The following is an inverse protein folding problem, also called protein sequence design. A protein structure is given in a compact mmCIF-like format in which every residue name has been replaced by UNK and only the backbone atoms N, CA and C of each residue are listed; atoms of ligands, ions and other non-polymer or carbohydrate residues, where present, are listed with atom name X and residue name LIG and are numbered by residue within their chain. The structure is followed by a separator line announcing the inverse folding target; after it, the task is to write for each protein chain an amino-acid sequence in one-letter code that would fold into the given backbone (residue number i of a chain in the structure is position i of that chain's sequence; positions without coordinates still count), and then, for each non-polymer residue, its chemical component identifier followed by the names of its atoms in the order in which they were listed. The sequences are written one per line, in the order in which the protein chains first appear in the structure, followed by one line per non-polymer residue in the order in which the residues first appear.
data_IF_354340297157
#
_entry.id   IF_354340297157
#
_cell.length_a   1.000
_cell.length_b   1.000
_cell.length_c   1.000
_cell.angle_alpha   90.00
_cell.angle_beta   90.00
_cell.angle_gamma   90.00
#
_symmetry.space_group_name_H-M   'P 1'
#
loop_
_entity.id
_entity.type
_entity.pdbx_description
1 polymer ?
#
# COMPACT_ATOMS: atom_id res chain seq x y z
N UNK A 1 -0.34 9.49 31.81
CA UNK A 1 0.68 9.86 30.85
C UNK A 1 0.34 9.06 29.91
N UNK A 2 -0.06 9.13 28.69
CA UNK A 2 -0.47 8.67 27.29
C UNK A 2 0.73 8.26 27.24
N UNK A 3 1.04 6.81 27.16
CA UNK A 3 2.36 6.03 25.79
C UNK A 3 2.20 6.96 24.76
N UNK A 4 3.61 7.62 24.70
CA UNK A 4 3.78 7.96 23.46
C UNK A 4 4.50 7.28 22.56
N UNK A 5 4.20 7.72 21.31
CA UNK A 5 4.60 6.94 19.98
C UNK A 5 6.05 6.85 19.81
N UNK A 6 6.52 5.74 19.34
CA UNK A 6 7.61 5.57 19.07
C UNK A 6 8.51 5.72 17.95
N UNK A 7 8.97 6.77 16.98
CA UNK A 7 9.37 6.85 15.86
C UNK A 7 10.03 6.02 14.83
N UNK A 8 10.48 5.23 15.97
CA UNK A 8 11.23 3.89 15.37
C UNK A 8 11.00 2.56 15.04
N UNK A 9 9.39 2.53 15.60
CA UNK A 9 8.57 1.45 14.98
C UNK A 9 7.72 2.36 13.88
N UNK A 10 7.92 1.80 12.70
CA UNK A 10 6.97 1.71 11.52
C UNK A 10 5.90 0.90 11.27
N UNK A 11 4.31 1.68 11.37
CA UNK A 11 3.51 1.20 10.91
C UNK A 11 3.24 0.67 8.94
N UNK A 12 2.98 -0.07 8.76
CA UNK A 12 2.87 -0.34 7.27
C UNK A 12 1.78 -0.82 6.75
N UNK A 13 0.76 0.01 6.00
CA UNK A 13 -0.45 -0.13 5.77
C UNK A 13 -0.36 -0.22 4.39
N UNK A 14 -0.73 -1.76 4.12
CA UNK A 14 -1.36 -2.17 2.35
C UNK A 14 -1.60 -1.93 1.40
N UNK A 15 -1.98 -2.34 0.36
CA UNK A 15 -2.91 -1.35 -0.70
C UNK A 15 -4.03 -1.73 -0.56
N UNK A 16 -4.87 -0.62 0.01
CA UNK A 16 -5.83 0.02 0.02
C UNK A 16 -6.92 0.00 -0.93
N UNK A 17 -6.07 0.20 -2.42
CA UNK A 17 -7.15 0.35 -3.25
C UNK A 17 -8.70 1.07 -3.41
N UNK A 18 -8.93 2.04 -2.60
CA UNK A 18 -9.78 3.15 -2.69
C UNK A 18 -10.60 2.96 -3.52
N UNK A 19 -11.96 2.71 -3.45
CA UNK A 19 -12.85 2.89 -2.55
C UNK A 19 -13.32 1.49 -2.19
N UNK A 20 -12.51 0.32 -2.77
CA UNK A 20 -12.35 -1.04 -2.05
C UNK A 20 -11.57 -1.74 -1.42
N UNK A 21 -11.46 -0.65 -0.38
CA UNK A 21 -10.99 -1.04 1.03
C UNK A 21 -11.88 -1.96 1.65
N UNK A 22 -11.63 -2.81 2.59
CA UNK A 22 -12.26 -3.69 3.83
C UNK A 22 -12.95 -2.49 4.58
N UNK A 23 -13.71 -2.54 5.19
CA UNK A 23 -14.82 -1.86 5.98
C UNK A 23 -14.43 -1.48 7.44
N UNK A 24 -13.62 -2.21 7.86
CA UNK A 24 -12.69 -2.52 9.31
C UNK A 24 -11.17 -2.39 9.17
N UNK A 25 -10.79 -2.28 8.00
CA UNK A 25 -9.44 -2.18 7.58
C UNK A 25 -8.64 -0.69 8.49
N UNK A 26 -9.41 0.26 8.37
CA UNK A 26 -8.68 1.74 8.96
C UNK A 26 -8.87 1.41 10.30
N UNK A 27 -9.93 0.85 11.15
CA UNK A 27 -9.78 0.61 12.36
C UNK A 27 -8.98 -0.24 12.98
N UNK A 28 -8.90 -1.73 12.19
CA UNK A 28 -7.62 -2.53 12.42
C UNK A 28 -6.69 -2.34 12.70
N UNK A 29 -5.79 -0.84 11.15
CA UNK A 29 -4.54 -0.37 11.08
C UNK A 29 -4.42 0.69 12.47
N UNK A 30 -5.40 1.33 12.72
CA UNK A 30 -5.44 2.54 13.96
C UNK A 30 -5.17 1.39 15.00
N UNK A 31 -5.68 0.43 15.54
CA UNK A 31 -5.38 -0.65 16.27
C UNK A 31 -4.19 -0.94 17.27
N UNK A 32 -3.59 -1.86 15.59
CA UNK A 32 -2.09 -1.74 15.52
C UNK A 32 -1.00 -0.65 15.62
N UNK A 33 -1.32 0.30 15.13
CA UNK A 33 -0.55 1.89 15.36
C UNK A 33 -0.94 1.52 17.06
N UNK A 34 -1.73 1.72 17.74
CA UNK A 34 -2.06 1.80 19.09
C UNK A 34 -1.20 0.98 20.03
N UNK A 35 -1.41 -0.36 19.61
CA UNK A 35 -0.85 -1.45 20.26
C UNK A 35 0.61 -1.68 20.09
N UNK A 36 1.40 -1.25 18.92
CA UNK A 36 2.51 -1.29 18.98
C UNK A 36 3.35 -0.23 18.55
N UNK A 37 2.54 0.98 18.89
CA UNK A 37 3.11 2.16 19.39
C UNK A 37 4.18 2.47 18.15
N UNK A 38 3.27 2.49 17.34
CA UNK A 38 3.77 3.10 15.45
C UNK A 38 3.85 4.19 15.79
N UNK A 39 4.93 5.14 15.68
CA UNK A 39 5.24 6.68 15.42
C UNK A 39 5.58 7.27 14.30
N UNK A 40 5.34 6.11 13.05
CA UNK A 40 6.37 6.93 11.98
C UNK A 40 4.85 5.54 11.17
N UNK A 41 3.97 6.21 10.29
CA UNK A 41 3.48 5.69 9.35
C UNK A 41 3.93 5.63 7.76
N UNK A 42 3.98 4.62 6.70
CA UNK A 42 4.14 4.07 5.81
C UNK A 42 2.74 3.38 5.23
N UNK A 43 2.17 3.98 4.29
CA UNK A 43 1.51 3.36 3.17
C UNK A 43 2.09 2.75 1.66
N UNK A 44 1.97 1.66 1.47
CA UNK A 44 2.97 1.07 0.50
C UNK A 44 2.70 0.92 -0.83
N UNK A 45 1.22 1.49 -0.83
CA UNK A 45 1.06 1.79 -2.78
C UNK A 45 -0.57 1.49 -2.63
N UNK A 46 -0.97 1.66 -4.06
CA UNK A 46 -2.55 1.57 -4.41
C UNK A 46 -3.13 2.18 -3.17
N UNK A 47 -3.00 3.69 -3.24
CA UNK A 47 -4.12 4.38 -2.26
C UNK A 47 -5.43 4.17 -2.58
N UNK A 48 -5.46 4.51 -4.33
CA UNK A 48 -6.58 4.48 -4.81
C UNK A 48 -6.63 3.39 -6.00
N UNK A 49 -7.71 3.10 -6.18
CA UNK A 49 -7.81 1.70 -7.13
C UNK A 49 -8.04 2.50 -8.53
N UNK A 50 -8.35 3.36 -9.22
CA UNK A 50 -8.36 3.67 -9.98
C UNK A 50 -8.92 2.96 -11.62
N UNK A 51 -10.31 1.99 -11.05
CA UNK A 51 -10.45 0.88 -11.61
C UNK A 51 -11.11 1.04 -13.46
N UNK A 52 -12.11 2.24 -13.02
CA UNK A 52 -12.51 2.91 -14.16
C UNK A 52 -12.00 3.11 -15.13
N UNK A 53 -10.44 3.42 -14.90
CA UNK A 53 -9.38 3.87 -16.10
C UNK A 53 -8.33 2.75 -16.13
N UNK A 54 -8.66 1.75 -15.05
CA UNK A 54 -7.45 0.78 -15.73
C UNK A 54 -7.07 0.27 -17.02
N UNK A 55 -6.38 -0.78 -17.40
CA UNK A 55 -6.19 -1.04 -18.58
C UNK A 55 -7.23 -2.83 -18.50
N UNK A 56 -7.74 -3.23 -17.88
CA UNK A 56 -8.53 -4.30 -17.53
C UNK A 56 -9.43 -4.18 -18.20
N UNK A 57 -10.13 -5.16 -18.44
CA UNK A 57 -11.79 -5.07 -18.56
C UNK A 57 -12.72 -4.75 -17.55
N UNK A 58 -13.94 -3.06 -17.45
CA UNK A 58 -14.31 -3.03 -16.42
C UNK A 58 -15.51 -3.53 -16.61
N UNK A 59 -16.13 -3.74 -15.39
CA UNK A 59 -17.71 -3.81 -15.16
C UNK A 59 -18.37 -3.03 -15.47
N UNK A 60 -19.58 -2.87 -16.69
CA UNK A 60 -20.46 -2.21 -16.38
C UNK A 60 -21.28 -1.39 -15.22
N UNK A 61 -20.76 -2.43 -14.53
CA UNK A 61 -22.03 -1.97 -13.42
C UNK A 61 -20.88 -1.02 -12.12
N UNK A 62 -19.87 -0.76 -12.53
CA UNK A 62 -19.26 0.17 -11.63
C UNK A 62 -19.23 1.45 -12.10
N UNK A 63 -18.45 2.47 -11.18
CA UNK A 63 -19.20 3.83 -11.26
C UNK A 63 -17.95 4.06 -12.86
N UNK A 64 -18.53 5.11 -13.02
CA UNK A 64 -17.99 6.16 -14.27
C UNK A 64 -16.58 6.72 -13.73
N UNK A 65 -15.35 6.78 -14.41
CA UNK A 65 -14.09 7.90 -13.84
C UNK A 65 -14.45 8.60 -12.53
N UNK A 66 -15.74 9.54 -12.93
CA UNK A 66 -15.64 10.89 -12.05
C UNK A 66 -16.54 10.37 -10.45
N UNK A 67 -17.38 9.45 -10.60
CA UNK A 67 -18.08 8.68 -9.69
C UNK A 67 -17.16 7.82 -9.14
N UNK A 68 -15.98 6.95 -9.29
CA UNK A 68 -15.05 6.38 -8.75
C UNK A 68 -14.38 7.53 -7.99
N UNK A 69 -13.70 8.45 -8.59
CA UNK A 69 -13.41 9.76 -7.65
C UNK A 69 -14.00 10.57 -6.41
N UNK A 70 -15.13 10.27 -6.83
CA UNK A 70 -15.98 10.64 -5.42
C UNK A 70 -16.58 9.52 -4.52
N UNK A 71 -16.12 9.07 -4.95
CA UNK A 71 -16.26 7.56 -3.67
C UNK A 71 -15.01 7.71 -2.65
N UNK A 72 -13.86 7.66 -3.55
CA UNK A 72 -12.96 7.44 -3.28
C UNK A 72 -12.52 8.81 -2.48
N UNK A 73 -12.92 10.03 -2.74
CA UNK A 73 -12.38 11.36 -2.02
C UNK A 73 -12.73 10.97 -0.28
N UNK A 74 -14.53 10.14 -0.59
CA UNK A 74 -14.80 10.21 0.72
C UNK A 74 -14.29 9.19 1.65
N UNK A 75 -13.48 7.79 1.31
CA UNK A 75 -12.34 6.99 2.04
C UNK A 75 -11.52 7.81 2.34
N UNK A 76 -10.71 8.99 1.78
CA UNK A 76 -9.69 9.83 1.80
C UNK A 76 -9.64 10.66 2.82
N UNK A 77 -11.22 10.82 3.16
CA UNK A 77 -11.07 12.26 4.16
C UNK A 77 -11.37 11.18 5.28
N UNK A 78 -11.84 10.10 5.99
CA UNK A 78 -11.70 9.25 6.65
C UNK A 78 -9.88 9.07 6.80
N UNK A 79 -9.58 9.19 5.95
CA UNK A 79 -7.87 8.15 5.86
C UNK A 79 -6.61 9.25 6.87
N UNK A 80 -7.35 10.02 5.65
CA UNK A 80 -6.66 11.60 5.94
C UNK A 80 -6.42 12.08 7.89
N UNK A 81 -7.76 12.17 8.35
CA UNK A 81 -8.38 12.22 9.67
C UNK A 81 -7.86 11.52 10.71
N UNK A 82 -7.50 10.00 10.39
CA UNK A 82 -7.15 9.30 11.51
C UNK A 82 -5.31 8.89 11.09
N UNK A 83 -4.82 9.37 10.08
CA UNK A 83 -3.34 9.26 9.77
C UNK A 83 -2.75 10.49 9.19
N UNK A 84 -2.54 11.99 10.40
CA UNK A 84 -2.40 13.15 9.50
C UNK A 84 -0.59 13.32 8.95
N UNK A 85 0.37 12.26 9.05
CA UNK A 85 1.16 12.28 9.07
C UNK A 85 1.92 10.86 8.40
N UNK A 86 1.80 10.65 6.41
CA UNK A 86 2.13 9.10 6.03
C UNK A 86 3.19 9.70 5.40
N UNK A 87 4.01 8.42 4.85
CA UNK A 87 4.92 8.26 4.21
C UNK A 87 4.10 7.24 3.24
N UNK A 88 3.69 8.05 2.13
CA UNK A 88 2.88 7.24 0.76
C UNK A 88 4.07 6.42 -0.45
N UNK A 89 4.20 5.51 -0.33
CA UNK A 89 4.84 4.95 -1.55
C UNK A 89 3.86 4.46 -2.88
N UNK A 90 4.23 5.07 -3.88
CA UNK A 90 3.10 5.50 -5.20
C UNK A 90 3.05 3.89 -6.00
N UNK A 91 2.23 3.37 -6.23
CA UNK A 91 1.79 1.51 -6.96
C UNK A 91 1.61 2.17 -8.27
N UNK A 92 1.34 0.88 -8.98
CA UNK A 92 1.21 0.79 -10.40
C UNK A 92 -0.67 1.22 -10.63
N UNK A 93 -1.62 1.40 -9.38
CA UNK A 93 -2.68 2.33 -9.84
C UNK A 93 -2.59 4.17 -9.36
N UNK A 94 -1.86 3.76 -8.87
CA UNK A 94 -1.80 5.25 -8.35
C UNK A 94 -1.02 6.15 -9.49
N UNK A 95 -0.11 5.55 -10.65
CA UNK A 95 0.11 5.74 -11.40
C UNK A 95 -0.97 5.79 -12.98
N UNK A 96 -1.77 5.48 -12.81
CA UNK A 96 -2.87 5.23 -14.08
C UNK A 96 -2.81 6.44 -14.54
N UNK A 97 -3.48 7.79 -14.33
CA UNK A 97 -3.71 9.26 -15.05
C UNK A 97 -2.78 9.17 -15.68
N UNK A 98 -1.32 9.63 -15.21
CA UNK A 98 0.10 9.49 -15.84
C UNK A 98 0.25 8.95 -16.79
N UNK A 99 -0.26 7.35 -16.95
CA UNK A 99 0.04 6.78 -17.69
C UNK A 99 -0.88 5.91 -19.14
N UNK A 100 -2.44 6.45 -18.74
CA UNK A 100 -3.59 6.57 -19.89
C UNK A 100 -3.18 8.19 -20.48
N UNK A 101 -2.41 9.38 -19.98
CA UNK A 101 -2.30 10.49 -20.38
C UNK A 101 -0.82 10.07 -21.89
N UNK A 102 -0.42 9.28 -21.04
CA UNK A 102 1.16 8.73 -22.35
C UNK A 102 0.79 7.94 -23.21
N UNK A 103 -0.55 7.11 -23.14
CA UNK A 103 -0.58 6.51 -24.43
C UNK A 103 -1.72 7.08 -24.99
N UNK A 104 -2.53 8.33 -24.76
CA UNK A 104 -3.11 9.47 -25.58
C UNK A 104 -2.05 9.95 -25.83
N UNK A 105 -0.55 10.01 -25.88
CA UNK A 105 0.48 11.11 -26.52
C UNK A 105 0.35 12.31 -25.71
N UNK A 106 -0.04 12.24 -24.67
CA UNK A 106 0.10 13.79 -23.94
C UNK A 106 0.84 13.48 -22.62
N UNK A 107 2.08 15.04 -22.49
CA UNK A 107 3.27 15.36 -22.06
C UNK A 107 3.02 15.67 -20.45
N UNK A 108 3.17 14.85 -19.12
CA UNK A 108 2.97 14.78 -17.35
C UNK A 108 2.76 16.26 -17.87
N UNK A 109 2.74 17.68 -18.30
CA UNK A 109 2.48 19.09 -18.00
C UNK A 109 1.03 19.37 -18.06
N UNK A 110 0.42 18.61 -18.72
CA UNK A 110 -0.92 18.42 -18.96
C UNK A 110 -2.01 18.22 -17.84
N UNK A 111 -0.79 17.33 -16.31
CA UNK A 111 -1.85 16.91 -15.52
C UNK A 111 -1.75 17.43 -14.15
N UNK A 112 -2.24 17.61 -13.50
CA UNK A 112 -2.12 17.84 -12.17
C UNK A 112 -1.03 16.71 -11.49
N UNK A 113 0.17 17.14 -11.01
CA UNK A 113 0.72 16.09 -9.54
C UNK A 113 -0.38 15.09 -9.12
N UNK A 114 0.26 13.98 -9.07
CA UNK A 114 -0.93 13.15 -8.17
C UNK A 114 -1.36 13.56 -6.56
N UNK A 115 -0.68 14.16 -5.88
CA UNK A 115 -1.16 15.00 -4.42
C UNK A 115 -2.00 16.10 -5.07
N UNK A 116 -2.57 16.55 -6.16
CA UNK A 116 -3.40 17.68 -6.51
C UNK A 116 -4.12 16.80 -6.75
N UNK A 117 -4.25 16.09 -7.39
CA UNK A 117 -5.85 15.12 -7.99
C UNK A 117 -6.19 14.63 -6.81
N UNK A 118 -5.78 14.12 -5.64
CA UNK A 118 -6.16 13.48 -4.50
C UNK A 118 -5.79 14.14 -3.24
N UNK A 119 -6.01 15.41 -3.35
CA UNK A 119 -5.57 16.58 -2.40
C UNK A 119 -5.26 15.73 -1.00
N UNK A 120 -3.30 15.55 -1.13
CA UNK A 120 -3.04 14.62 -0.34
C UNK A 120 -2.27 16.07 0.99
N UNK A 121 -3.08 16.15 1.92
CA UNK A 121 -2.47 17.08 3.16
C UNK A 121 -0.63 17.39 3.17
N UNK A 122 -0.35 18.00 4.00
CA UNK A 122 0.83 18.48 3.40
C UNK A 122 2.06 17.70 4.48
N UNK A 123 1.54 17.06 5.43
CA UNK A 123 2.10 15.77 6.24
C UNK A 123 2.16 14.74 5.13
N UNK A 124 1.53 14.13 4.36
CA UNK A 124 1.01 13.01 3.36
C UNK A 124 2.34 13.57 2.38
N UNK A 125 3.63 12.87 2.57
CA UNK A 125 4.54 12.78 1.63
C UNK A 125 4.48 11.65 0.62
N UNK A 126 4.42 11.81 -0.67
CA UNK A 126 4.25 11.00 -1.75
C UNK A 126 5.33 10.70 -2.35
N UNK A 127 5.85 9.65 -2.45
CA UNK A 127 7.28 9.26 -3.50
C UNK A 127 6.80 7.77 -4.08
N UNK A 128 8.09 7.33 -5.14
CA UNK A 128 7.81 5.37 -5.66
C UNK A 128 8.59 4.99 -4.15
N UNK A 129 9.21 4.95 -3.14
CA UNK A 129 10.06 4.96 -2.18
C UNK A 129 10.47 5.56 -0.55
N UNK A 130 10.54 4.94 0.10
CA UNK A 130 11.51 5.82 1.42
C UNK A 130 12.56 4.79 1.74
N UNK A 131 13.72 5.41 2.50
CA UNK A 131 14.59 4.50 3.18
C UNK A 131 14.37 5.24 4.31
N UNK A 132 13.63 3.98 5.54
CA UNK A 132 13.94 4.40 7.05
C UNK A 132 14.65 3.61 7.77
N UNK A 133 15.26 4.10 8.55
CA UNK A 133 15.98 2.72 9.25
C UNK A 133 17.10 1.72 8.96
N UNK A 134 17.55 1.73 7.37
CA UNK A 134 18.52 1.18 6.39
C UNK A 134 17.01 0.06 5.86
N UNK A 135 16.18 0.08 6.15
CA UNK A 135 14.73 -0.76 5.31
C UNK A 135 14.28 0.12 4.07
N UNK A 136 13.96 -0.64 3.13
CA UNK A 136 13.46 -0.07 1.95
C UNK A 136 12.19 -0.06 1.46
N UNK A 137 11.21 0.93 2.10
CA UNK A 137 9.91 0.61 1.99
C UNK A 137 9.18 1.34 0.24
N UNK A 138 8.44 0.22 -0.68
CA UNK A 138 8.13 0.61 -2.29
C UNK A 138 7.18 -0.61 -2.37
N UNK A 139 6.09 -0.16 -3.31
CA UNK A 139 5.14 -0.54 -3.77
C UNK A 139 5.47 -2.29 -4.20
N UNK A 140 6.49 -2.29 -4.66
CA UNK A 140 6.84 -3.62 -5.38
C UNK A 140 6.40 -3.57 -7.07
N UNK A 141 5.69 -2.67 -7.79
CA UNK A 141 5.10 -2.94 -9.03
C UNK A 141 6.18 -3.53 -10.15
N UNK A 142 5.95 -4.55 -11.05
CA UNK A 142 6.61 -5.53 -11.63
C UNK A 142 7.51 -6.39 -10.96
N UNK A 143 7.05 -7.01 -10.15
CA UNK A 143 7.39 -7.76 -9.57
C UNK A 143 6.29 -9.67 -9.12
N UNK A 144 6.56 -10.08 -9.13
CA UNK A 144 5.58 -11.24 -8.86
C UNK A 144 6.43 -12.66 -8.18
N UNK A 145 5.24 -13.88 -7.77
CA UNK A 145 5.51 -14.94 -7.30
C UNK A 145 5.57 -14.85 -5.63
N UNK A 146 5.46 -15.70 -4.66
CA UNK A 146 5.69 -16.04 -3.54
C UNK A 146 6.80 -15.46 -2.66
N UNK A 147 7.33 -15.54 -3.04
CA UNK A 147 8.56 -14.78 -2.63
C UNK A 147 9.37 -13.50 -3.31
N UNK A 148 8.80 -12.89 -3.99
CA UNK A 148 8.86 -11.60 -4.46
C UNK A 148 9.92 -10.73 -2.99
N UNK A 149 8.73 -10.36 -2.48
CA UNK A 149 9.67 -9.49 -1.07
C UNK A 149 10.86 -9.80 -0.34
N UNK A 150 11.23 -11.14 -0.50
CA UNK A 150 12.69 -12.06 -0.43
C UNK A 150 13.52 -11.64 -1.51
N UNK A 151 13.25 -12.08 -2.71
CA UNK A 151 14.16 -11.75 -4.01
C UNK A 151 14.71 -10.01 -4.02
N UNK A 152 13.63 -9.29 -3.67
CA UNK A 152 14.03 -7.68 -3.48
C UNK A 152 14.67 -7.15 -2.70
N UNK A 153 14.67 -7.84 -1.22
CA UNK A 153 15.65 -7.83 -0.21
C UNK A 153 17.11 -8.26 -0.94
N UNK A 154 17.50 -9.09 -1.40
CA UNK A 154 18.35 -9.59 -1.76
C UNK A 154 19.04 -8.38 -3.10
N UNK A 155 17.92 -8.15 -3.84
CA UNK A 155 18.79 -7.26 -5.05
C UNK A 155 19.12 -6.12 -4.67
N UNK A 156 18.27 -5.42 -3.84
CA UNK A 156 18.69 -3.64 -3.40
C UNK A 156 20.06 -4.33 -2.13
N UNK A 157 19.97 -5.43 -1.46
CA UNK A 157 21.04 -5.81 -1.04
C UNK A 157 21.10 -4.71 0.71
N UNK A 158 19.56 -4.39 0.45
CA UNK A 158 19.14 -3.53 2.33
C UNK A 158 17.13 -4.77 2.48
N UNK A 159 16.77 -5.06 3.32
CA UNK A 159 16.05 -5.02 4.24
C UNK A 159 14.16 -4.42 3.31
N UNK A 160 13.86 -4.71 2.56
CA UNK A 160 12.65 -4.43 1.62
C UNK A 160 11.46 -5.01 2.24
N UNK A 161 10.17 -3.95 2.16
CA UNK A 161 8.85 -3.99 2.53
C UNK A 161 8.47 -3.72 1.33
N UNK A 162 7.15 -4.20 1.14
CA UNK A 162 6.43 -3.81 0.06
C UNK A 162 5.20 -4.62 -0.03
N UNK A 163 3.89 -4.23 -1.12
CA UNK A 163 2.69 -4.82 -1.33
C UNK A 163 2.90 -5.83 -2.28
N UNK A 164 1.24 -4.60 -3.11
CA UNK A 164 1.31 -4.95 -4.71
C UNK A 164 0.94 -6.62 -5.00
N UNK A 165 0.80 -7.78 -4.29
CA UNK A 165 0.86 -8.89 -4.30
C UNK A 165 -0.30 -9.61 -3.45
N UNK A 166 -1.58 -9.21 -3.42
CA UNK A 166 -2.72 -9.27 -1.92
C UNK A 166 -2.41 -10.81 -1.74
N UNK A 167 -2.65 -11.30 -2.68
CA UNK A 167 -2.49 -13.10 -2.40
C UNK A 167 -1.46 -13.28 -1.63
N UNK A 168 -0.71 -12.89 -1.17
CA UNK A 168 0.68 -13.21 -0.41
C UNK A 168 0.85 -12.25 0.55
N UNK A 169 1.13 -12.58 2.16
CA UNK A 169 1.36 -11.69 3.15
C UNK A 169 2.36 -12.78 3.64
N UNK A 170 4.34 -11.88 4.12
CA UNK A 170 4.84 -13.19 4.72
C UNK A 170 6.32 -12.26 5.00
N UNK A 171 7.03 -12.93 5.58
CA UNK A 171 8.17 -12.49 6.16
C UNK A 171 9.20 -13.45 6.07
N UNK A 172 10.26 -13.14 5.04
CA UNK A 172 11.57 -14.09 4.82
C UNK A 172 12.94 -13.44 5.81
N UNK A 173 13.89 -13.93 6.31
CA UNK A 173 15.04 -13.50 6.48
C UNK A 173 16.16 -14.03 5.85
N UNK A 174 17.27 -13.41 5.38
CA UNK A 174 18.51 -13.61 5.62
C UNK A 174 19.45 -13.65 5.56
N UNK A 175 20.81 -14.10 5.62
CA UNK A 175 21.99 -13.90 6.80
C UNK A 175 23.34 -14.13 5.71
N UNK A 176 23.85 -13.23 5.64
CA UNK A 176 25.41 -13.31 5.70
C UNK A 176 26.64 -13.48 6.55
N UNK A 177 27.69 -13.08 6.19
CA UNK A 177 28.69 -13.02 7.67
C UNK A 177 28.72 -11.69 7.77
N UNK A 178 27.96 -10.90 7.10
CA UNK A 178 28.00 -9.04 7.26
C UNK A 178 27.07 -9.00 7.85
N UNK A 179 25.65 -9.40 7.33
CA UNK A 179 24.41 -8.81 7.97
C UNK A 179 23.53 -9.37 7.36
N UNK A 180 22.04 -9.65 8.17
CA UNK A 180 20.83 -10.28 7.68
C UNK A 180 20.19 -8.99 7.67
N UNK A 181 19.38 -9.65 6.51
CA UNK A 181 18.14 -9.17 5.52
C UNK A 181 16.88 -9.43 5.64
N UNK A 182 15.52 -8.40 5.57
CA UNK A 182 14.98 -9.18 5.40
C UNK A 182 13.72 -8.82 4.21
N UNK A 183 13.15 -9.20 3.79
CA UNK A 183 11.89 -8.99 3.19
C UNK A 183 10.69 -9.43 3.66
N UNK A 184 9.98 -8.28 3.56
CA UNK A 184 8.21 -8.37 4.22
C UNK A 184 7.03 -8.02 2.77
N UNK A 185 6.57 -8.65 2.85
CA UNK A 185 5.95 -8.41 1.39
C UNK A 185 4.38 -7.99 2.96
N UNK A 186 3.13 -7.15 2.77
CA UNK A 186 2.55 -6.85 4.03
C UNK A 186 1.00 -7.28 3.56
N UNK A 187 0.78 -7.90 2.47
CA UNK A 187 -0.39 -8.34 2.09
C UNK A 187 -1.33 -6.51 1.66
N UNK A 188 -2.43 -6.71 1.62
CA UNK A 188 -3.44 -5.96 1.37
C UNK A 188 -4.47 -4.85 2.36
N UNK A 189 -4.99 -4.37 1.47
CA UNK A 189 -6.44 -3.71 2.49
C UNK A 189 -7.96 -4.13 2.03
N UNK A 190 -8.16 -4.64 0.70
CA UNK A 190 -8.88 -4.88 0.00
C UNK A 190 -10.00 -5.18 0.77
N UNK A 191 -11.01 -5.31 0.07
CA UNK A 191 -12.21 -6.20 0.36
C UNK A 191 -12.23 -7.59 -0.93
N UNK A 192 -12.13 -8.35 -0.79
CA UNK A 192 -12.02 -9.55 -1.83
C UNK A 192 -13.40 -9.96 -2.73
N UNK A 193 -14.36 -9.63 -2.20
CA UNK A 193 -15.39 -9.77 -2.60
C UNK A 193 -16.31 -8.46 -3.56
N UNK A 194 -15.46 -7.35 -3.56
CA UNK A 194 -15.78 -6.13 -4.28
C UNK A 194 -15.69 -6.70 -5.60
N UNK A 195 -16.99 -5.93 -6.29
CA UNK A 195 -16.47 -6.33 -7.77
C UNK A 195 -15.57 -5.98 -8.76
N UNK A 196 -14.98 -4.61 -8.34
CA UNK A 196 -13.82 -4.40 -8.47
C UNK A 196 -12.61 -5.52 -8.69
N UNK A 197 -12.85 -6.16 -7.92
CA UNK A 197 -11.92 -7.60 -7.96
C UNK A 197 -12.52 -9.19 -8.24
N UNK A 198 -13.62 -8.88 -9.06
CA UNK A 198 -14.27 -10.25 -9.48
C UNK A 198 -13.65 -11.01 -10.30
N UNK A 199 -12.78 -10.49 -10.89
CA UNK A 199 -11.53 -11.80 -12.01
C UNK A 199 -10.93 -12.28 -11.12
N UNK A 200 -10.74 -11.98 -9.66
CA UNK A 200 -10.30 -13.03 -8.65
C UNK A 200 -11.02 -13.81 -7.84
N UNK A 201 -12.67 -13.95 -8.23
CA UNK A 201 -13.07 -14.65 -7.55
C UNK A 201 -12.90 -16.15 -7.76
N UNK A 202 -12.65 -16.91 -8.48
CA UNK A 202 -11.96 -18.58 -8.85
C UNK A 202 -10.65 -18.85 -8.76
N UNK A 203 -10.18 -17.60 -8.26
CA UNK A 203 -8.39 -18.16 -8.03
C UNK A 203 -8.50 -18.73 -6.63
N UNK A 204 -7.38 -19.52 -6.57
CA UNK A 204 -7.42 -20.27 -5.09
C UNK A 204 -6.67 -19.49 -4.42
N UNK A 205 -5.96 -19.02 -4.80
CA UNK A 205 -5.15 -17.57 -3.56
C UNK A 205 -5.99 -17.05 -3.42
N UNK A 206 -6.34 -16.73 -2.42
CA UNK A 206 -7.24 -15.21 -1.76
C UNK A 206 -6.34 -13.99 -1.34
N UNK A 207 -6.69 -12.56 -1.86
CA UNK A 207 -5.97 -11.56 -0.98
C UNK A 207 -5.92 -12.02 0.40
N UNK A 208 -5.07 -11.40 1.12
CA UNK A 208 -4.30 -11.60 2.79
C UNK A 208 -4.75 -10.06 3.15
N UNK A 209 -5.94 -9.69 3.80
CA UNK A 209 -5.73 -8.45 4.79
C UNK A 209 -5.44 -8.56 5.65
N UNK A 210 -4.18 -7.29 5.84
CA UNK A 210 -3.49 -7.45 7.11
C UNK A 210 -2.50 -6.02 6.57
N UNK A 211 -1.87 -5.75 7.93
CA UNK A 211 -1.03 -4.68 8.21
C UNK A 211 0.40 -5.32 8.62
N UNK A 212 1.86 -4.13 8.68
CA UNK A 212 2.94 -4.86 9.31
C UNK A 212 3.59 -4.01 10.22
N UNK A 213 4.68 -4.34 11.15
CA UNK A 213 4.69 -3.16 11.48
C UNK A 213 6.58 -3.76 11.50
N UNK A 214 7.11 -2.76 11.34
CA UNK A 214 9.01 -2.94 11.25
C UNK A 214 9.07 -2.09 12.55
N UNK A 215 9.93 -3.09 13.75
CA UNK A 215 10.61 -2.81 14.45
C UNK A 215 12.55 -1.85 15.09
N UNK A 216 12.75 -0.55 14.35
CA UNK A 216 13.73 -0.10 14.39
C UNK A 216 14.71 -0.41 13.57
N UNK A 217 14.03 -0.64 12.75
CA UNK A 217 14.68 -1.27 11.05
C UNK A 217 14.75 -2.51 10.97
N UNK A 218 14.96 -3.51 12.20
CA UNK A 218 15.13 -4.48 12.22
C UNK A 218 14.43 -5.94 12.30
N UNK A 219 13.40 -5.83 12.88
CA UNK A 219 12.19 -6.82 13.38
C UNK A 219 11.05 -6.66 12.75
N UNK A 220 10.84 -6.82 11.66
CA UNK A 220 9.12 -7.38 10.87
C UNK A 220 8.08 -7.93 11.94
N UNK A 221 7.31 -7.45 11.76
CA UNK A 221 5.76 -8.53 11.88
C UNK A 221 4.52 -8.12 11.17
N UNK A 222 4.19 -9.11 11.42
CA UNK A 222 2.59 -8.88 10.48
C UNK A 222 1.48 -9.27 11.30
N UNK A 223 0.42 -8.79 10.83
CA UNK A 223 -0.55 -8.70 11.46
C UNK A 223 -1.92 -9.19 10.18
N UNK A 224 -2.05 -10.42 10.57
CA UNK A 224 -3.72 -10.31 9.26
C UNK A 224 -5.10 -9.89 10.27
N UNK A 225 -5.51 -9.67 9.43
CA UNK A 225 -7.16 -9.58 9.87
C UNK A 225 -7.65 -11.10 9.89
N UNK A 226 -9.11 -11.63 10.62
CA UNK A 226 -9.45 -12.65 10.51
C UNK A 226 -10.20 -12.78 9.10
N UNK A 227 -10.26 -14.36 8.62
CA UNK A 227 -11.03 -13.98 7.39
C UNK A 227 -12.80 -14.32 7.77
#
# INVERSE_FOLDING_TARGET
MGKKYDKKNVLVIGDTHFPFEHEYYLEFCKEIQKKERCGTVVHIGDLVDNHSISYHEKDPDLWSPAGEMAEVDKSLARWFKAFPEVKLTRGNHDCLVDRKGRTSGLPKRCFKPYRDIWQLPDKWEDDFHFIIDNVLYKHGTKTSGRLAHYHQAMKNRMSTVMGHLPAFAGINFTASPKDCLFGMNVGCGIHAKALAFAYGFDFPEKPIVSCGVVYNGENPRLFRMPL
#
